data_IF_916427102079
#
_entry.id   IF_916427102079
#
_cell.length_a   1.000
_cell.length_b   1.000
_cell.length_c   1.000
_cell.angle_alpha   90.00
_cell.angle_beta   90.00
_cell.angle_gamma   90.00
#
_symmetry.space_group_name_H-M   'P 1'
#
loop_
_entity.id
_entity.type
_entity.pdbx_description
1 polymer ?
#
# COMPACT_ATOMS: atom_id res chain seq x y z
N UNK A 1 8.00 0.52 11.86
CA UNK A 1 6.84 0.82 10.61
C UNK A 1 6.53 -0.31 9.15
N UNK A 2 8.29 -0.33 8.26
CA UNK A 2 8.65 -1.11 7.35
C UNK A 2 7.83 -2.34 7.33
N UNK A 3 8.25 -3.98 8.40
CA UNK A 3 7.77 -4.45 8.45
C UNK A 3 6.20 -4.87 8.82
N UNK A 4 5.34 -4.03 9.39
CA UNK A 4 3.87 -3.61 9.83
C UNK A 4 3.24 -3.71 8.71
N UNK A 5 4.13 -2.85 7.32
CA UNK A 5 3.09 -2.28 6.59
C UNK A 5 3.39 -3.00 5.03
N UNK A 6 4.65 -4.22 5.18
CA UNK A 6 4.99 -4.57 4.27
C UNK A 6 4.68 -6.62 3.99
N UNK A 7 5.60 -6.65 5.48
CA UNK A 7 5.83 -8.16 5.00
C UNK A 7 5.13 -8.37 6.15
N UNK A 8 4.87 -8.03 7.73
CA UNK A 8 4.21 -8.66 8.35
C UNK A 8 2.47 -7.61 8.77
N UNK A 9 1.95 -7.02 7.45
CA UNK A 9 0.74 -6.60 7.61
C UNK A 9 -0.29 -7.73 8.55
N UNK A 10 -0.21 -8.96 8.69
CA UNK A 10 -0.85 -9.72 9.64
C UNK A 10 -0.95 -9.68 10.68
N UNK A 11 0.06 -8.86 11.18
CA UNK A 11 0.69 -8.67 12.40
C UNK A 11 -0.17 -7.51 13.30
N UNK A 12 -1.05 -6.82 12.73
CA UNK A 12 -1.67 -5.28 12.74
C UNK A 12 -3.17 -5.36 12.36
N UNK A 13 -4.12 -4.78 13.29
CA UNK A 13 -5.14 -5.18 13.24
C UNK A 13 -5.69 -3.25 11.15
N UNK A 14 -6.23 -4.32 11.04
CA UNK A 14 -6.97 -3.74 9.31
C UNK A 14 -7.40 -2.74 9.73
N UNK A 15 -7.29 -1.59 8.90
CA UNK A 15 -8.33 -0.09 9.28
C UNK A 15 -9.77 -0.77 8.75
N UNK A 16 -10.81 0.13 9.19
CA UNK A 16 -12.51 -0.04 9.03
C UNK A 16 -12.47 -0.03 7.14
N UNK A 17 -11.87 0.78 6.60
CA UNK A 17 -11.54 0.59 4.92
C UNK A 17 -11.22 -0.84 4.40
N UNK A 18 -10.70 -1.44 4.94
CA UNK A 18 -9.68 -3.02 3.96
C UNK A 18 -10.80 -3.92 4.90
N UNK A 19 -11.38 -4.84 4.13
CA UNK A 19 -12.31 -6.06 4.97
C UNK A 19 -11.42 -7.10 5.36
N UNK A 20 -10.37 -7.47 3.94
CA UNK A 20 -9.14 -8.17 4.22
C UNK A 20 -8.14 -8.44 2.56
N UNK A 21 -6.94 -8.95 3.52
CA UNK A 21 -5.93 -9.22 2.38
C UNK A 21 -5.56 -10.45 2.23
N UNK A 22 -6.09 -10.95 0.98
CA UNK A 22 -5.82 -12.26 0.53
C UNK A 22 -4.39 -12.12 -0.28
N UNK A 23 -3.82 -13.77 0.26
CA UNK A 23 -2.53 -14.34 -0.49
C UNK A 23 -3.20 -15.02 -1.93
N UNK A 24 -3.10 -14.68 -2.96
CA UNK A 24 -3.52 -15.26 -3.86
C UNK A 24 -2.50 -16.60 -4.38
N UNK A 25 -1.36 -16.51 -4.73
CA UNK A 25 -0.09 -17.29 -4.81
C UNK A 25 0.94 -17.76 -3.71
N UNK A 26 0.64 -18.69 -3.70
CA UNK A 26 1.83 -19.25 -2.48
C UNK A 26 3.13 -19.15 -1.87
N UNK A 27 3.28 -17.91 -2.65
CA UNK A 27 4.98 -17.43 -2.06
C UNK A 27 4.87 -15.96 -1.73
N UNK A 28 3.26 -15.50 -1.69
CA UNK A 28 2.57 -14.29 -1.34
C UNK A 28 2.71 -13.04 -2.31
N UNK A 29 3.72 -13.44 -3.50
CA UNK A 29 3.81 -11.96 -4.31
C UNK A 29 2.61 -11.58 -5.00
N UNK A 30 1.70 -12.16 -5.15
CA UNK A 30 0.15 -11.82 -5.60
C UNK A 30 -0.86 -11.48 -4.10
N UNK A 31 -1.35 -10.38 -3.46
CA UNK A 31 -2.17 -10.09 -2.83
C UNK A 31 -3.60 -9.54 -3.32
N UNK A 32 -4.52 -9.41 -2.86
CA UNK A 32 -5.71 -8.78 -3.39
C UNK A 32 -6.25 -8.33 -2.04
N UNK A 33 -6.45 -7.09 -2.06
CA UNK A 33 -6.86 -6.10 -0.70
C UNK A 33 -8.29 -5.59 -1.37
N UNK A 34 -9.08 -6.07 -0.26
CA UNK A 34 -10.92 -5.83 -0.37
C UNK A 34 -11.01 -4.79 0.46
N UNK A 35 -11.96 -3.92 -0.11
CA UNK A 35 -11.83 -2.69 0.61
C UNK A 35 -13.31 -2.77 0.87
N UNK A 36 -14.40 -2.25 1.95
CA UNK A 36 -15.03 -1.51 2.19
C UNK A 36 -16.10 -0.75 1.45
N UNK A 37 -17.91 -1.38 0.99
CA UNK A 37 -18.35 -0.87 0.14
C UNK A 37 -18.63 0.68 -0.49
N UNK A 38 -18.05 1.63 0.65
CA UNK A 38 -17.90 2.81 0.58
C UNK A 38 -16.59 3.25 0.09
N UNK A 39 -15.17 2.84 0.11
CA UNK A 39 -14.21 2.63 -0.48
C UNK A 39 -13.75 2.12 -1.91
N UNK A 40 -13.20 2.84 -2.52
CA UNK A 40 -12.82 2.87 -4.19
C UNK A 40 -12.97 1.39 -4.52
N UNK A 41 -14.49 1.23 -4.92
CA UNK A 41 -14.98 0.04 -5.92
C UNK A 41 -14.44 -1.18 -5.80
N UNK A 42 -14.32 -1.30 -4.65
CA UNK A 42 -14.53 -3.21 -4.20
C UNK A 42 -12.83 -3.50 -3.66
N UNK A 43 -12.46 -3.48 -4.53
CA UNK A 43 -10.85 -4.32 -4.38
C UNK A 43 -9.79 -3.70 -5.38
N UNK A 44 -8.38 -4.02 -4.76
CA UNK A 44 -7.11 -4.21 -5.80
C UNK A 44 -6.48 -5.75 -5.55
N UNK A 45 -5.91 -5.45 -6.71
CA UNK A 45 -4.56 -7.05 -6.78
C UNK A 45 -3.37 -5.84 -7.09
N UNK A 46 -2.38 -6.27 -6.32
CA UNK A 46 -1.31 -5.89 -6.11
C UNK A 46 0.04 -7.12 -6.31
N UNK A 47 1.04 -6.88 -7.45
CA UNK A 47 1.87 -7.53 -7.50
C UNK A 47 3.37 -7.26 -6.45
N UNK A 48 4.07 -7.77 -5.71
CA UNK A 48 4.92 -7.27 -5.09
C UNK A 48 6.07 -7.89 -6.19
N UNK A 49 7.14 -7.08 -6.14
CA UNK A 49 8.02 -7.07 -7.21
C UNK A 49 9.37 -7.02 -6.66
N UNK A 50 9.60 -6.50 -5.18
CA UNK A 50 10.52 -6.03 -4.45
C UNK A 50 10.41 -6.37 -3.23
N UNK A 51 10.72 -6.45 -2.17
CA UNK A 51 11.24 -6.56 -0.53
C UNK A 51 12.55 -6.44 -0.35
N UNK A 52 12.48 -5.22 -0.11
CA UNK A 52 14.27 -5.19 0.37
C UNK A 52 14.29 -4.87 1.62
N UNK A 53 14.52 -6.33 2.95
CA UNK A 53 14.76 -6.24 4.21
C UNK A 53 15.49 -4.81 4.55
N UNK A 54 16.87 -5.05 3.65
CA UNK A 54 18.03 -3.95 4.55
C UNK A 54 18.35 -2.63 4.27
N UNK A 55 17.31 -2.49 3.36
CA UNK A 55 17.19 -1.28 2.52
C UNK A 55 15.74 0.07 3.24
N UNK A 56 14.99 -1.42 3.73
CA UNK A 56 13.60 -0.83 3.71
C UNK A 56 12.74 0.25 2.64
N UNK A 57 12.98 -0.74 1.60
CA UNK A 57 12.72 -0.87 0.27
C UNK A 57 11.41 -1.60 -0.25
N UNK A 58 10.31 -1.41 -0.36
CA UNK A 58 9.38 -2.40 -1.59
C UNK A 58 8.82 -1.44 -3.00
N UNK A 59 8.61 -2.54 -3.76
CA UNK A 59 8.33 -2.17 -5.11
C UNK A 59 7.00 -3.03 -5.25
N UNK A 60 6.05 -2.52 -5.85
CA UNK A 60 5.03 -3.56 -6.13
C UNK A 60 3.88 -2.50 -7.43
N UNK A 61 3.38 -3.90 -7.60
CA UNK A 61 1.92 -2.86 -9.25
C UNK A 61 1.14 -3.36 -9.03
N UNK A 62 -0.03 -2.39 -9.17
CA UNK A 62 -1.22 -2.67 -9.45
C UNK A 62 -1.71 -3.18 -10.63
N UNK A 63 -1.64 -4.61 -10.99
CA UNK A 63 -2.52 -4.91 -11.84
C UNK A 63 -3.81 -5.10 -12.05
N UNK A 64 -4.77 -4.90 -11.34
CA UNK A 64 -6.04 -5.11 -11.17
C UNK A 64 -6.93 -4.28 -10.05
N UNK A 65 -7.61 -3.47 -10.87
CA UNK A 65 -9.04 -3.02 -9.62
C UNK A 65 -9.76 -1.85 -10.20
N UNK A 66 -10.50 -1.05 -9.61
CA UNK A 66 -11.84 -0.15 -10.73
C UNK A 66 -11.05 0.41 -11.64
N UNK A 67 -9.80 1.39 -11.32
CA UNK A 67 -9.11 2.15 -12.22
C UNK A 67 -8.17 1.24 -13.31
N UNK A 68 -7.98 -0.04 -13.32
CA UNK A 68 -6.69 -0.51 -13.85
C UNK A 68 -7.78 -1.02 -15.61
N UNK A 69 -7.16 -1.10 -16.70
CA UNK A 69 -8.14 -1.76 -17.63
C UNK A 69 -8.98 -0.63 -18.47
N UNK A 70 -9.31 0.35 -17.72
CA UNK A 70 -10.54 1.39 -18.71
C UNK A 70 -9.31 2.80 -18.60
N UNK A 71 -8.84 3.04 -17.62
CA UNK A 71 -8.26 4.56 -18.12
C UNK A 71 -6.45 4.17 -17.88
N UNK A 72 -6.17 3.59 -16.83
CA UNK A 72 -4.92 2.84 -16.54
C UNK A 72 -4.67 1.55 -17.01
N UNK A 73 -3.33 1.47 -17.40
CA UNK A 73 -2.65 0.04 -17.80
C UNK A 73 -2.31 -0.77 -16.25
N UNK A 74 -1.31 0.35 -15.68
CA UNK A 74 -0.61 -0.39 -14.34
C UNK A 74 -0.61 0.78 -13.72
N UNK A 75 -0.30 0.65 -12.88
CA UNK A 75 0.35 1.70 -11.44
C UNK A 75 1.64 1.16 -10.41
N UNK A 76 2.51 1.76 -10.90
CA UNK A 76 3.83 1.00 -10.43
C UNK A 76 4.18 1.80 -9.01
N UNK A 77 4.44 1.31 -7.74
CA UNK A 77 4.97 2.03 -5.92
C UNK A 77 6.07 1.08 -5.87
N UNK A 78 6.58 2.46 -5.79
CA UNK A 78 7.61 2.14 -4.77
C UNK A 78 7.46 3.21 -3.34
N UNK A 79 8.06 1.94 -1.96
CA UNK A 79 7.43 2.52 -0.69
C UNK A 79 9.39 2.76 -0.08
N UNK A 80 9.65 3.77 0.04
CA UNK A 80 11.23 3.71 0.92
C UNK A 80 10.88 4.45 2.17
N UNK A 81 11.01 3.61 3.55
CA UNK A 81 11.90 4.31 4.94
C UNK A 81 12.84 4.43 5.17
N UNK A 82 13.18 5.44 5.92
CA UNK A 82 14.17 5.86 6.22
C UNK A 82 14.29 6.13 7.69
N UNK A 83 15.34 6.10 8.62
CA UNK A 83 15.40 6.37 9.77
C UNK A 83 15.40 7.91 9.89
N UNK A 84 14.59 8.07 10.88
CA UNK A 84 15.15 9.99 11.20
C UNK A 84 15.70 10.10 13.23
N UNK A 85 16.39 11.38 13.13
CA UNK A 85 17.54 11.53 14.53
C UNK A 85 16.25 11.49 15.54
N UNK A 86 14.97 11.34 14.91
CA UNK A 86 14.39 11.44 16.17
C UNK A 86 13.88 9.80 16.94
N UNK A 87 14.53 9.00 16.39
CA UNK A 87 14.21 7.79 16.47
C UNK A 87 12.64 7.11 15.57
N UNK A 88 12.41 8.17 14.34
CA UNK A 88 11.50 7.90 13.74
C UNK A 88 11.67 6.76 12.59
N UNK A 89 10.96 7.60 11.72
CA UNK A 89 11.39 7.09 10.41
C UNK A 89 10.06 8.16 9.00
N UNK A 90 10.96 8.26 8.25
CA UNK A 90 10.91 8.85 6.59
C UNK A 90 9.68 8.19 5.51
N UNK A 91 8.72 8.15 5.57
CA UNK A 91 8.07 7.14 4.45
C UNK A 91 8.01 8.05 3.29
N UNK A 92 9.02 7.56 1.87
CA UNK A 92 8.53 7.91 0.50
C UNK A 92 7.88 6.90 0.06
N UNK A 93 6.92 7.52 -0.86
CA UNK A 93 5.95 6.66 -1.44
C UNK A 93 6.05 7.22 -2.58
N UNK A 94 6.09 6.48 -3.92
CA UNK A 94 6.23 7.26 -5.56
C UNK A 94 5.42 6.26 -5.78
N UNK A 95 4.72 7.14 -6.75
CA UNK A 95 3.39 6.04 -7.51
C UNK A 95 4.19 6.96 -8.99
N UNK A 96 3.46 5.47 -9.94
CA UNK A 96 3.78 5.69 -11.36
C UNK A 96 2.83 5.50 -11.99
N UNK A 97 1.88 5.77 -12.73
CA UNK A 97 0.91 5.68 -13.45
C UNK A 97 0.91 5.34 -14.50
N UNK A 98 0.79 4.06 -15.52
CA UNK A 98 0.77 4.09 -17.24
C UNK A 98 -0.79 3.99 -17.02
N UNK A 99 -0.86 5.06 -17.87
CA UNK A 99 -2.48 5.34 -19.17
C UNK A 99 -2.74 4.86 -20.09
N UNK A 100 -3.48 4.25 -20.68
CA UNK A 100 -3.91 4.36 -21.70
C UNK A 100 -4.06 5.94 -23.02
N UNK A 101 -2.47 5.53 -23.59
CA UNK A 101 -2.99 6.89 -24.37
C UNK A 101 -2.88 8.02 -23.59
N UNK A 102 -2.68 9.33 -24.27
CA UNK A 102 -2.66 10.66 -23.63
C UNK A 102 -3.97 11.18 -22.86
N UNK A 103 -4.42 10.24 -21.62
CA UNK A 103 -5.05 10.22 -20.77
C UNK A 103 -4.53 10.95 -19.78
N UNK A 104 -5.35 12.18 -19.11
CA UNK A 104 -4.74 12.99 -18.03
C UNK A 104 -5.59 12.59 -16.95
N UNK A 105 -4.91 12.12 -15.90
CA UNK A 105 -5.63 11.55 -14.57
C UNK A 105 -5.94 12.65 -14.09
N UNK A 106 -7.31 12.42 -13.05
CA UNK A 106 -7.66 13.10 -12.11
C UNK A 106 -6.89 13.59 -10.76
N UNK A 107 -6.89 14.65 -10.70
CA UNK A 107 -5.72 15.22 -8.95
C UNK A 107 -6.29 14.73 -8.11
N UNK A 108 -7.84 15.00 -8.22
CA UNK A 108 -8.22 14.52 -6.91
C UNK A 108 -8.74 12.78 -6.52
N UNK A 109 -8.39 12.45 -7.77
CA UNK A 109 -8.43 10.99 -7.55
C UNK A 109 -7.19 10.25 -6.86
N UNK A 110 -6.38 10.62 -7.45
CA UNK A 110 -4.91 10.48 -7.03
C UNK A 110 -4.36 11.08 -5.70
N UNK A 111 -5.13 11.86 -5.34
CA UNK A 111 -5.37 12.52 -3.93
C UNK A 111 -5.70 11.55 -2.79
N UNK A 112 -7.10 11.45 -3.25
CA UNK A 112 -8.08 10.40 -2.35
C UNK A 112 -7.25 9.16 -2.10
N UNK A 113 -6.58 8.59 -2.99
CA UNK A 113 -5.63 7.44 -3.31
C UNK A 113 -4.85 7.93 -1.65
N UNK A 114 -3.82 8.75 -2.01
CA UNK A 114 -3.02 9.24 -1.08
C UNK A 114 -3.25 9.51 0.52
N UNK A 115 -4.57 10.48 0.36
CA UNK A 115 -5.32 9.74 2.00
C UNK A 115 -5.79 8.93 2.76
N UNK A 116 -5.90 8.10 1.53
CA UNK A 116 -6.26 6.43 2.10
C UNK A 116 -5.50 6.06 2.84
N UNK A 117 -4.15 5.98 1.85
CA UNK A 117 -2.97 5.50 2.04
C UNK A 117 -2.19 6.07 3.92
N UNK A 118 -2.48 7.40 3.53
CA UNK A 118 -1.98 8.09 4.92
C UNK A 118 -2.77 7.81 6.15
N UNK A 119 -3.87 7.60 5.95
CA UNK A 119 -5.16 7.24 6.97
C UNK A 119 -4.48 5.89 7.91
N UNK A 120 -4.13 4.90 6.68
CA UNK A 120 -3.64 3.39 6.98
C UNK A 120 -2.52 3.43 8.10
N UNK A 121 -1.56 4.73 7.05
CA UNK A 121 0.12 4.61 8.25
C UNK A 121 -0.28 5.39 9.56
N UNK A 122 -1.32 6.06 9.71
CA UNK A 122 -1.33 6.72 10.80
C UNK A 122 -2.19 5.83 11.97
N UNK A 123 -3.09 4.80 11.78
CA UNK A 123 -3.43 3.98 12.53
C UNK A 123 -2.37 2.60 12.46
N UNK A 124 -1.32 2.50 11.78
CA UNK A 124 -0.62 1.64 12.16
C UNK A 124 0.88 2.09 12.90
N UNK A 125 0.77 3.46 13.11
CA UNK A 125 1.47 4.40 14.08
C UNK A 125 0.87 4.32 15.41
N UNK A 126 -0.19 4.36 15.56
CA UNK A 126 -0.60 4.38 16.74
C UNK A 126 -0.81 3.31 17.09
N UNK A 127 -1.26 2.42 16.46
CA UNK A 127 -0.92 0.41 17.32
C UNK A 127 0.35 0.07 17.52
N UNK A 128 1.41 0.16 16.50
CA UNK A 128 2.93 0.01 16.93
C UNK A 128 3.01 0.90 18.41
N UNK A 129 2.70 2.41 18.13
CA UNK A 129 2.85 3.01 19.73
C UNK A 129 2.06 1.88 20.65
N UNK A 130 1.53 1.80 20.83
CA UNK A 130 0.44 0.90 21.87
C UNK A 130 0.57 -0.54 21.70
N UNK A 131 1.58 -0.85 20.97
CA UNK A 131 1.97 -2.26 20.91
C UNK A 131 3.42 -2.54 20.58
N UNK A 132 4.81 -2.12 21.72
CA UNK A 132 6.08 -1.93 21.15
C UNK A 132 6.44 -3.03 21.21
N UNK A 133 5.82 -4.25 20.91
CA UNK A 133 6.61 -6.24 21.28
C UNK A 133 5.99 -6.52 19.30
N UNK A 134 5.10 -5.76 18.64
CA UNK A 134 4.88 -6.27 17.88
C UNK A 134 5.52 -5.75 16.48
N UNK A 135 5.98 -6.47 15.82
CA UNK A 135 7.13 -6.27 14.44
C UNK A 135 8.28 -5.47 14.70
N UNK A 136 9.04 -5.90 16.35
CA UNK A 136 10.04 -5.83 16.61
C UNK A 136 10.98 -6.30 15.68
#
# INVERSE_FOLDING_TARGET
MFKALVTEIDSIPLPASIKSIDKLQGDGSIRKTNFADDVIGGYVKHKIEVVDNENCVSKHTIIEGPMIGDKIETIHYVQKFEHSSDGGCVAKIESEYHTKGDIQLNDEEIKATGDQVLVFFNLTEEYLLAHPDVCA
#
